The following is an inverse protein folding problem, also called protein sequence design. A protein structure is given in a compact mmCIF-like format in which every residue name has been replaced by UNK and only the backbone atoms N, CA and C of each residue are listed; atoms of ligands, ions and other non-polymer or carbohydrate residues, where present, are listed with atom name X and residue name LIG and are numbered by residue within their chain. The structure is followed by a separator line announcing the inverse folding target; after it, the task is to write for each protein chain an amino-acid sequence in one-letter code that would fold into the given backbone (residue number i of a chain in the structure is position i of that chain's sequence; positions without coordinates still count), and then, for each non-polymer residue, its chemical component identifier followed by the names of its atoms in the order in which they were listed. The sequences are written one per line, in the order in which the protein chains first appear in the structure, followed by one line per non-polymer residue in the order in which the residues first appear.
data_IF_621055525426
#
_entry.id   IF_621055525426
#
_cell.length_a   1.000
_cell.length_b   1.000
_cell.length_c   1.000
_cell.angle_alpha   90.00
_cell.angle_beta   90.00
_cell.angle_gamma   90.00
#
_symmetry.space_group_name_H-M   'P 1'
#
loop_
_entity.id
_entity.type
_entity.pdbx_description
1 polymer ?
#
# COMPACT_ATOMS: atom_id res chain seq x y z
N UNK A 1 14.21 -7.26 22.36
CA UNK A 1 14.10 -8.56 22.39
C UNK A 1 13.08 -9.20 22.93
N UNK A 2 11.70 -9.38 22.39
CA UNK A 2 10.85 -9.98 23.38
C UNK A 2 11.16 -11.26 24.36
N UNK A 3 11.00 -10.54 25.56
CA UNK A 3 11.30 -11.65 27.19
C UNK A 3 10.32 -12.61 26.95
N UNK A 4 9.09 -12.83 26.39
CA UNK A 4 8.37 -14.05 26.35
C UNK A 4 8.00 -14.47 25.18
N UNK A 5 7.89 -15.58 24.57
CA UNK A 5 7.86 -15.96 23.25
C UNK A 5 6.26 -16.55 23.36
N UNK A 6 5.43 -15.50 22.30
CA UNK A 6 4.25 -14.89 23.02
C UNK A 6 3.41 -16.23 22.71
N UNK A 7 2.34 -17.10 23.38
CA UNK A 7 1.98 -18.26 23.38
C UNK A 7 0.78 -17.99 22.55
N UNK A 8 0.81 -18.90 21.29
CA UNK A 8 -0.54 -19.22 20.60
C UNK A 8 -1.67 -19.46 21.18
N UNK A 9 -2.49 -18.89 21.95
CA UNK A 9 -3.30 -19.97 22.62
C UNK A 9 -5.19 -19.25 22.51
N UNK A 10 -5.54 -18.01 21.58
CA UNK A 10 -5.95 -17.42 21.13
C UNK A 10 -7.18 -18.33 20.28
N UNK A 11 -7.66 -18.58 20.18
CA UNK A 11 -8.97 -19.27 18.91
C UNK A 11 -9.57 -18.17 18.17
N UNK A 12 -9.13 -17.93 16.82
CA UNK A 12 -9.74 -16.74 15.96
C UNK A 12 -10.15 -17.51 14.75
N UNK A 13 -11.24 -17.33 14.02
CA UNK A 13 -11.85 -17.27 13.20
C UNK A 13 -11.74 -16.24 11.89
N UNK A 14 -11.60 -16.81 10.70
CA UNK A 14 -11.16 -15.80 9.62
C UNK A 14 -11.66 -17.07 8.16
N UNK A 15 -10.77 -16.54 7.44
CA UNK A 15 -11.15 -16.58 5.81
C UNK A 15 -9.43 -16.49 5.35
N UNK A 16 -9.26 -17.96 4.46
CA UNK A 16 -7.63 -18.51 4.48
C UNK A 16 -7.87 -19.25 3.07
N UNK A 17 -6.93 -18.41 2.14
CA UNK A 17 -6.43 -19.43 0.97
C UNK A 17 -5.49 -20.66 1.32
N UNK A 18 -6.03 -21.94 0.80
CA UNK A 18 -5.20 -22.94 1.30
C UNK A 18 -4.30 -23.51 0.62
N UNK A 19 -4.30 -23.10 -1.02
CA UNK A 19 -3.66 -23.25 -1.98
C UNK A 19 -3.81 -22.18 -2.98
N UNK A 20 -2.77 -22.42 -3.95
CA UNK A 20 -2.43 -21.35 -5.17
C UNK A 20 -4.15 -21.22 -6.16
N UNK A 21 -4.71 -21.82 -5.98
CA UNK A 21 -6.45 -21.37 -6.51
C UNK A 21 -6.57 -20.27 -6.28
N UNK A 22 -6.29 -19.62 -5.38
CA UNK A 22 -6.67 -18.43 -4.15
C UNK A 22 -7.92 -18.46 -3.79
N UNK A 23 -8.32 -19.33 -4.20
CA UNK A 23 -9.81 -19.67 -3.33
C UNK A 23 -9.93 -19.67 -1.71
N UNK A 24 -10.61 -18.73 -1.29
CA UNK A 24 -10.57 -17.97 -0.09
C UNK A 24 -11.34 -19.45 0.91
N UNK A 25 -11.56 -19.81 1.93
CA UNK A 25 -12.60 -20.42 2.59
C UNK A 25 -12.61 -20.41 3.82
N UNK A 26 -13.22 -20.49 4.85
CA UNK A 26 -13.51 -20.29 6.25
C UNK A 26 -12.41 -20.86 6.74
N UNK A 27 -11.50 -20.50 8.09
CA UNK A 27 -10.33 -21.08 8.51
C UNK A 27 -10.61 -20.62 10.22
N UNK A 28 -9.68 -21.55 11.00
CA UNK A 28 -9.78 -21.58 11.89
C UNK A 28 -8.40 -21.59 12.47
N UNK A 29 -7.97 -20.66 13.75
CA UNK A 29 -5.98 -20.77 13.94
C UNK A 29 -5.94 -20.25 15.51
N UNK A 30 -5.09 -20.51 15.76
CA UNK A 30 -4.46 -19.26 16.99
C UNK A 30 -4.12 -17.74 16.97
N UNK A 31 -4.21 -17.05 17.19
CA UNK A 31 -3.12 -15.87 18.09
C UNK A 31 -2.58 -15.81 19.21
N UNK A 32 -1.52 -15.49 19.02
CA UNK A 32 -0.62 -15.37 20.56
C UNK A 32 -1.50 -14.14 21.18
N UNK A 33 -1.42 -14.42 22.86
CA UNK A 33 -2.14 -13.61 23.52
C UNK A 33 -1.59 -12.04 23.72
N UNK A 34 -2.08 -11.08 23.85
CA UNK A 34 -1.72 -9.67 24.20
C UNK A 34 -0.49 -9.51 25.00
N UNK A 35 0.96 -9.19 24.63
CA UNK A 35 1.85 -8.85 25.64
C UNK A 35 1.61 -7.49 26.18
N UNK A 36 2.99 -7.20 26.48
CA UNK A 36 2.61 -5.95 27.48
C UNK A 36 2.94 -5.04 26.58
N UNK A 37 3.65 -5.10 25.36
CA UNK A 37 3.66 -3.85 24.68
C UNK A 37 2.40 -3.92 23.04
N UNK A 38 1.87 -4.87 23.63
CA UNK A 38 0.94 -5.45 21.70
C UNK A 38 -0.73 -4.36 22.96
N UNK A 39 -1.43 -4.20 21.59
CA UNK A 39 -3.06 -3.90 21.59
C UNK A 39 -3.82 -5.81 21.14
N UNK A 40 -4.96 -5.83 21.46
CA UNK A 40 -5.97 -6.59 20.94
C UNK A 40 -7.09 -5.30 20.11
N UNK A 41 -6.88 -5.57 18.78
CA UNK A 41 -8.01 -4.98 17.63
C UNK A 41 -9.02 -5.98 17.17
N UNK A 42 -10.44 -5.51 17.79
CA UNK A 42 -11.68 -6.01 16.86
C UNK A 42 -11.56 -5.12 16.03
N UNK A 43 -11.49 -6.37 14.67
CA UNK A 43 -11.42 -6.21 13.43
C UNK A 43 -12.85 -5.65 12.58
N UNK A 44 -13.13 -4.72 12.79
CA UNK A 44 -14.18 -3.91 12.11
C UNK A 44 -14.10 -3.82 10.76
N UNK A 45 -13.09 -3.57 10.00
CA UNK A 45 -13.31 -3.33 8.06
C UNK A 45 -11.60 -3.67 8.31
N UNK A 46 -11.35 -4.43 6.73
CA UNK A 46 -10.53 -5.04 6.11
C UNK A 46 -10.56 -4.68 4.94
N UNK A 47 -9.29 -3.45 4.08
CA UNK A 47 -9.57 -3.84 2.67
C UNK A 47 -9.21 -4.89 1.90
N UNK A 48 -9.45 -4.93 0.58
CA UNK A 48 -8.95 -5.85 -0.40
C UNK A 48 -7.93 -5.12 -1.50
N UNK A 49 -6.34 -5.50 -1.56
CA UNK A 49 -5.72 -5.39 -1.96
C UNK A 49 -4.97 -6.14 -2.97
N UNK A 50 -4.18 -5.69 -4.15
CA UNK A 50 -3.64 -6.81 -4.88
C UNK A 50 -3.01 -7.68 -4.53
N UNK A 51 -2.17 -6.83 -3.54
CA UNK A 51 -0.92 -8.11 -3.48
C UNK A 51 -2.27 -9.03 -2.63
N UNK A 52 -3.23 -9.08 -1.45
CA UNK A 52 -3.85 -10.17 -1.30
C UNK A 52 -3.90 -11.31 -2.11
N UNK A 53 -4.32 -10.78 -3.44
CA UNK A 53 -4.51 -11.57 -4.52
C UNK A 53 -3.30 -12.23 -5.08
N UNK A 54 -2.43 -11.63 -4.98
CA UNK A 54 -1.06 -12.51 -5.57
C UNK A 54 -0.35 -13.64 -4.42
N UNK A 55 -0.45 -12.71 -3.32
CA UNK A 55 -0.17 -14.16 -2.23
C UNK A 55 -1.40 -14.82 -2.17
N UNK A 56 -2.35 -14.82 -2.53
CA UNK A 56 -3.67 -16.31 -2.63
C UNK A 56 -3.44 -17.05 -3.37
N UNK A 57 -2.77 -16.32 -5.21
CA UNK A 57 -2.09 -17.32 -5.84
C UNK A 57 -1.32 -17.64 -5.50
N UNK A 58 -0.20 -16.98 -5.17
CA UNK A 58 1.04 -17.38 -5.37
C UNK A 58 2.11 -17.13 -6.42
N UNK A 59 1.45 -15.81 -7.08
CA UNK A 59 1.83 -14.77 -7.97
C UNK A 59 3.37 -14.87 -8.55
N UNK A 60 4.15 -14.61 -7.13
CA UNK A 60 5.52 -14.08 -6.61
C UNK A 60 6.60 -15.86 -6.25
N UNK A 61 5.29 -17.16 -6.22
CA UNK A 61 6.10 -18.54 -6.12
C UNK A 61 6.75 -17.70 -4.37
N UNK A 62 6.37 -16.86 -3.43
CA UNK A 62 6.71 -16.93 -1.88
C UNK A 62 5.49 -17.09 -1.01
N UNK A 63 4.22 -17.84 -1.87
CA UNK A 63 3.33 -17.65 -0.61
C UNK A 63 3.63 -18.83 0.24
N UNK A 64 2.84 -19.04 1.71
CA UNK A 64 3.09 -19.75 2.65
C UNK A 64 1.55 -20.48 3.27
N UNK A 65 1.05 -21.49 2.26
CA UNK A 65 -0.12 -21.72 3.05
C UNK A 65 -0.11 -22.36 4.32
N UNK A 66 -1.37 -22.62 5.05
CA UNK A 66 -2.69 -21.45 4.65
C UNK A 66 -2.47 -19.67 4.65
N UNK A 67 -3.26 -19.12 3.56
CA UNK A 67 -2.79 -17.74 3.39
C UNK A 67 -3.76 -16.87 4.40
N UNK A 68 -4.17 -16.08 5.52
CA UNK A 68 -5.10 -15.65 5.43
C UNK A 68 -4.76 -13.99 5.56
N UNK A 69 -5.00 -13.20 3.98
CA UNK A 69 -4.81 -12.37 3.85
C UNK A 69 -5.56 -10.95 4.48
N UNK A 70 -5.54 -9.58 4.19
CA UNK A 70 -5.50 -8.77 4.43
C UNK A 70 -4.53 -7.72 5.84
N UNK A 71 -4.45 -6.78 5.26
CA UNK A 71 -3.24 -5.71 5.47
C UNK A 71 -4.00 -4.10 5.57
N UNK A 72 -4.90 -4.16 5.30
CA UNK A 72 -5.98 -2.36 5.30
C UNK A 72 -6.86 -2.74 6.21
N UNK A 73 -6.02 -3.18 7.75
CA UNK A 73 -7.26 -3.18 8.86
C UNK A 73 -7.39 -2.10 9.65
N UNK A 74 -9.09 -2.04 9.98
CA UNK A 74 -9.30 -1.23 10.89
C UNK A 74 -10.04 -1.59 11.70
N UNK A 75 -10.10 -0.83 13.39
CA UNK A 75 -10.46 -1.48 14.17
C UNK A 75 -10.57 -0.71 15.73
N UNK A 76 -11.32 -1.53 16.98
CA UNK A 76 -11.12 -1.04 18.10
C UNK A 76 -10.44 -1.93 19.51
N UNK A 77 -9.95 -0.69 19.66
CA UNK A 77 -8.74 -1.91 20.59
C UNK A 77 -9.93 -1.99 21.80
N UNK A 78 -9.47 -3.35 22.11
CA UNK A 78 -10.35 -4.50 22.86
C UNK A 78 -9.25 -5.17 24.49
N UNK A 79 -7.98 -5.04 24.16
CA UNK A 79 -7.27 -4.91 24.76
C UNK A 79 -5.80 -4.03 25.18
N UNK A 80 -5.11 -3.54 25.98
CA UNK A 80 -4.04 -2.83 25.83
C UNK A 80 -3.00 -3.57 26.69
N UNK A 81 -1.36 -3.99 26.76
CA UNK A 81 -0.60 -4.22 27.16
C UNK A 81 0.31 -3.14 27.88
N UNK A 82 1.07 -3.50 29.25
CA UNK A 82 1.24 -2.58 30.73
C UNK A 82 2.24 -1.67 30.06
N UNK A 83 2.71 -1.68 28.61
CA UNK A 83 3.58 -0.96 28.40
C UNK A 83 3.34 0.55 27.29
N UNK A 84 2.09 -0.18 26.70
CA UNK A 84 0.85 0.86 25.68
C UNK A 84 0.84 2.06 26.42
N UNK A 85 1.19 3.14 26.23
CA UNK A 85 1.12 4.21 26.79
C UNK A 85 -0.20 5.27 25.82
N UNK A 86 0.48 4.96 24.39
CA UNK A 86 0.03 6.07 23.29
C UNK A 86 -1.74 5.47 22.56
N UNK A 87 -2.29 4.70 23.67
CA UNK A 87 -3.60 3.77 23.49
C UNK A 87 -4.14 3.58 24.26
N UNK A 88 -5.71 3.14 24.05
CA UNK A 88 -6.41 3.22 25.39
C UNK A 88 -7.64 2.20 24.76
N UNK A 89 -8.37 1.45 25.47
CA UNK A 89 -9.72 0.27 25.13
C UNK A 89 -10.35 1.96 24.55
N UNK A 90 -11.13 1.10 23.23
CA UNK A 90 -11.67 1.87 22.88
C UNK A 90 -11.38 2.97 21.84
N UNK A 91 -10.31 3.18 21.37
CA UNK A 91 -10.08 4.02 20.31
C UNK A 91 -9.42 3.27 19.40
N UNK A 92 -10.27 3.90 17.73
CA UNK A 92 -10.08 3.30 16.74
C UNK A 92 -8.70 3.94 16.07
N UNK A 93 -8.60 2.52 15.59
CA UNK A 93 -6.86 2.00 14.76
C UNK A 93 -7.05 1.73 13.87
N UNK A 94 -5.51 1.47 13.27
CA UNK A 94 -5.50 0.78 12.28
C UNK A 94 -4.30 0.27 11.62
N UNK A 95 -3.84 -0.83 11.19
CA UNK A 95 -2.93 -1.51 11.07
C UNK A 95 -2.58 -1.40 9.56
N UNK A 96 -1.22 -1.54 9.09
CA UNK A 96 -0.74 -1.52 7.56
C UNK A 96 -0.13 -2.64 7.68
N UNK A 97 0.75 -2.69 6.82
CA UNK A 97 1.54 -4.23 5.95
C UNK A 97 2.51 -4.57 7.02
N UNK A 98 2.98 -3.90 7.74
CA UNK A 98 3.93 -4.74 8.79
C UNK A 98 3.74 -4.76 10.07
N UNK A 99 4.07 -5.52 10.71
CA UNK A 99 3.84 -6.35 11.93
C UNK A 99 5.09 -6.19 12.94
N UNK A 100 6.32 -5.75 12.18
CA UNK A 100 7.78 -5.91 13.01
C UNK A 100 8.90 -5.58 12.09
N UNK A 101 9.87 -5.07 12.95
CA UNK A 101 11.02 -4.56 12.47
C UNK A 101 12.21 -5.10 13.45
N UNK A 102 13.52 -5.07 12.90
CA UNK A 102 14.74 -5.51 14.11
C UNK A 102 14.68 -4.10 15.29
N UNK A 103 14.33 -2.68 15.11
CA UNK A 103 14.01 -1.60 15.58
C UNK A 103 15.66 -1.43 16.00
N UNK A 104 16.40 -1.31 15.37
CA UNK A 104 18.07 -1.60 15.84
C UNK A 104 18.78 -0.76 14.81
N UNK A 105 18.53 -1.64 13.60
CA UNK A 105 19.00 -0.33 12.50
C UNK A 105 18.98 0.95 12.10
N UNK A 106 20.08 1.48 11.31
CA UNK A 106 20.10 3.07 10.80
C UNK A 106 18.47 3.59 10.40
N UNK A 107 17.37 2.22 9.50
CA UNK A 107 16.56 2.83 9.16
C UNK A 107 15.46 2.49 10.16
N UNK A 108 15.34 2.23 11.41
CA UNK A 108 14.21 1.82 11.95
C UNK A 108 14.72 3.00 13.01
N UNK A 109 15.74 3.32 13.54
CA UNK A 109 16.00 4.80 14.23
C UNK A 109 15.89 5.56 13.70
N UNK A 110 15.71 5.86 11.99
CA UNK A 110 15.51 6.77 11.23
C UNK A 110 13.75 7.29 10.65
N UNK A 111 13.00 6.25 11.36
CA UNK A 111 11.57 5.88 11.41
C UNK A 111 11.27 5.16 9.84
N UNK A 112 12.24 4.42 9.54
CA UNK A 112 12.63 3.94 8.24
C UNK A 112 12.29 2.13 8.35
N UNK A 113 11.47 2.04 8.82
CA UNK A 113 11.50 0.46 9.24
C UNK A 113 10.67 0.10 7.90
N UNK A 114 10.18 0.37 7.25
CA UNK A 114 9.71 -0.41 5.85
C UNK A 114 10.96 -0.62 5.26
N UNK A 115 11.97 -0.54 5.35
CA UNK A 115 13.41 -0.34 4.73
C UNK A 115 13.97 -0.94 5.37
N UNK A 116 13.77 -2.01 6.36
CA UNK A 116 14.49 -2.89 7.26
C UNK A 116 14.83 -4.35 6.70
N UNK A 117 15.65 -4.86 6.47
CA UNK A 117 16.33 -6.01 6.17
C UNK A 117 15.63 -7.27 6.46
N UNK A 118 15.03 -6.92 8.12
CA UNK A 118 13.97 -7.77 9.02
C UNK A 118 12.61 -7.55 9.01
N UNK A 119 12.18 -6.88 8.07
CA UNK A 119 10.74 -6.58 8.44
C UNK A 119 9.88 -8.16 8.49
N UNK A 120 8.57 -7.61 9.42
CA UNK A 120 7.55 -9.13 9.32
C UNK A 120 6.17 -8.13 8.56
N UNK A 121 5.68 -9.11 8.09
CA UNK A 121 4.33 -8.57 7.02
C UNK A 121 3.28 -8.97 8.17
N UNK A 122 2.30 -7.87 7.85
CA UNK A 122 1.26 -8.44 8.51
C UNK A 122 0.28 -9.76 8.38
N UNK A 123 1.11 -10.30 7.29
CA UNK A 123 0.36 -11.77 6.64
C UNK A 123 1.61 -12.17 5.87
N UNK A 124 1.61 -13.67 6.01
CA UNK A 124 2.56 -14.75 5.03
C UNK A 124 4.04 -14.16 5.29
N UNK A 125 3.96 -13.10 6.22
CA UNK A 125 5.53 -13.34 6.92
C UNK A 125 5.66 -14.53 8.19
N UNK A 126 6.97 -14.47 8.25
CA UNK A 126 7.52 -15.21 9.61
C UNK A 126 7.61 -14.34 11.12
N UNK A 127 6.87 -14.24 11.74
CA UNK A 127 6.86 -13.19 13.01
C UNK A 127 8.56 -14.24 13.86
N UNK A 128 8.95 -13.65 14.99
CA UNK A 128 10.59 -13.89 15.70
C UNK A 128 10.42 -15.19 15.92
N UNK A 129 9.05 -15.59 16.46
CA UNK A 129 8.54 -16.98 17.52
C UNK A 129 8.28 -18.14 16.11
N UNK A 130 8.99 -17.98 15.13
CA UNK A 130 8.93 -19.05 14.27
C UNK A 130 7.28 -19.09 13.48
N UNK A 131 6.63 -18.52 13.64
CA UNK A 131 5.18 -18.19 13.52
C UNK A 131 4.63 -17.47 12.18
N UNK A 132 4.15 -18.11 11.46
CA UNK A 132 3.02 -17.43 10.14
C UNK A 132 2.22 -16.44 10.72
N UNK A 133 2.86 -15.26 10.21
CA UNK A 133 1.78 -14.17 10.02
C UNK A 133 0.49 -14.37 9.63
N UNK A 134 -0.51 -13.64 9.90
CA UNK A 134 -1.90 -13.88 9.53
C UNK A 134 -2.78 -12.45 9.56
N UNK A 135 -3.67 -12.27 8.40
CA UNK A 135 -3.82 -10.66 8.27
C UNK A 135 -5.47 -10.60 8.72
N UNK A 136 -6.04 -9.26 8.33
CA UNK A 136 -7.23 -8.68 8.70
C UNK A 136 -8.67 -9.50 8.05
N UNK A 137 -8.05 -10.30 7.20
CA UNK A 137 -9.48 -11.40 7.32
C UNK A 137 -10.08 -12.12 8.03
N UNK A 138 -9.91 -11.59 9.31
CA UNK A 138 -10.27 -12.38 11.04
C UNK A 138 -11.10 -11.68 11.90
N UNK A 139 -11.15 -12.08 12.80
CA UNK A 139 -12.56 -11.42 13.77
C UNK A 139 -11.40 -10.39 14.80
N UNK A 140 -10.57 -10.56 14.92
CA UNK A 140 -9.47 -9.71 15.78
C UNK A 140 -8.26 -9.83 14.96
N UNK A 141 -7.03 -9.10 15.37
CA UNK A 141 -6.01 -8.90 15.49
C UNK A 141 -4.96 -8.86 16.81
N UNK A 142 -3.32 -9.31 17.24
CA UNK A 142 -3.00 -8.54 18.19
C UNK A 142 -1.97 -8.29 17.42
N UNK A 143 -1.29 -6.97 17.77
CA UNK A 143 -0.29 -6.05 17.40
C UNK A 143 0.79 -5.27 18.44
N UNK A 144 2.30 -5.30 17.86
CA UNK A 144 2.65 -4.56 18.34
C UNK A 144 2.41 -2.68 18.65
N UNK A 145 2.05 -2.10 19.34
CA UNK A 145 1.30 -0.89 19.14
C UNK A 145 2.37 0.18 18.68
N UNK A 146 3.78 -0.08 18.18
CA UNK A 146 4.68 0.71 17.27
C UNK A 146 3.78 0.56 15.92
N UNK A 147 3.34 -0.18 15.55
CA UNK A 147 2.58 -0.51 13.92
C UNK A 147 1.37 -0.14 13.83
N UNK A 148 0.37 0.24 15.28
CA UNK A 148 -0.70 0.48 14.93
C UNK A 148 -0.90 2.18 15.10
N UNK A 149 -1.80 2.67 14.05
CA UNK A 149 -2.20 3.97 13.75
C UNK A 149 -3.35 4.69 14.29
N UNK A 150 -3.70 5.65 14.35
CA UNK A 150 -4.89 6.19 15.01
C UNK A 150 -5.69 6.87 14.11
N UNK A 151 -6.71 6.59 14.09
CA UNK A 151 -8.01 6.85 12.86
C UNK A 151 -8.28 7.88 13.46
N UNK A 152 -8.58 8.94 12.78
CA UNK A 152 -9.02 10.20 12.96
C UNK A 152 -10.83 9.65 12.94
N UNK A 153 -11.15 11.02 14.00
CA UNK A 153 -12.89 10.60 14.28
C UNK A 153 -14.00 11.19 13.17
N UNK A 154 -13.03 11.73 12.87
CA UNK A 154 -13.99 12.53 11.22
C UNK A 154 -13.61 11.81 9.80
N UNK A 155 -12.93 10.56 10.09
CA UNK A 155 -12.80 9.68 8.31
C UNK A 155 -13.70 8.13 9.33
N UNK A 156 -14.39 7.91 7.93
CA UNK A 156 -15.11 6.72 8.39
C UNK A 156 -14.16 5.59 8.49
N UNK A 157 -13.89 4.28 9.27
CA UNK A 157 -12.71 3.38 8.86
C UNK A 157 -12.90 2.46 8.02
N UNK A 158 -13.96 2.36 7.07
CA UNK A 158 -14.10 1.61 6.20
C UNK A 158 -13.45 2.55 4.98
N UNK A 159 -14.03 3.08 4.84
CA UNK A 159 -13.05 4.73 3.71
C UNK A 159 -11.76 4.76 4.39
N UNK A 160 -11.32 4.54 5.40
CA UNK A 160 -9.93 4.71 5.55
C UNK A 160 -8.65 3.39 5.66
N UNK A 161 -9.45 2.01 5.92
CA UNK A 161 -8.96 0.90 5.54
C UNK A 161 -8.46 0.64 4.49
N UNK A 162 -8.54 1.07 3.51
CA UNK A 162 -7.06 1.05 1.74
C UNK A 162 -6.05 2.22 2.16
N UNK A 163 -6.19 3.51 3.15
CA UNK A 163 -5.69 4.34 2.80
C UNK A 163 -4.24 3.78 3.48
N UNK A 164 -4.11 2.86 4.34
CA UNK A 164 -3.20 1.99 5.50
C UNK A 164 -1.95 0.92 4.06
N UNK A 165 -2.71 1.12 3.14
CA UNK A 165 -2.00 0.71 2.14
C UNK A 165 -1.51 1.58 1.24
N UNK A 166 -2.58 1.47 0.24
CA UNK A 166 -2.65 2.27 -1.40
C UNK A 166 -2.40 4.10 -0.75
N UNK A 167 -3.05 4.60 0.28
CA UNK A 167 -2.72 5.85 1.00
C UNK A 167 -1.62 6.50 1.03
N UNK A 168 -0.95 5.43 1.78
CA UNK A 168 0.72 5.78 2.45
C UNK A 168 1.67 5.23 1.29
N UNK A 169 1.21 4.35 0.38
CA UNK A 169 2.76 4.07 -0.82
C UNK A 169 2.34 5.55 -1.90
N UNK A 170 1.71 5.93 -1.87
CA UNK A 170 1.16 7.59 -3.29
C UNK A 170 1.43 8.66 -2.25
N UNK A 171 0.90 8.59 -1.55
CA UNK A 171 1.27 9.85 -0.18
C UNK A 171 2.90 9.72 -0.45
N UNK A 172 3.69 8.66 0.10
CA UNK A 172 5.50 8.45 0.42
C UNK A 172 6.11 8.84 -1.05
N UNK A 173 5.57 8.73 -1.96
CA UNK A 173 6.31 8.82 -3.42
C UNK A 173 5.83 10.45 -4.09
N UNK A 174 4.80 11.32 -3.70
CA UNK A 174 4.47 12.42 -3.36
C UNK A 174 5.44 12.96 -2.45
N UNK A 175 5.25 12.51 -1.06
CA UNK A 175 6.48 13.92 -0.14
C UNK A 175 7.67 13.36 -0.54
N UNK A 176 8.10 12.46 -1.02
CA UNK A 176 9.96 11.89 -1.28
C UNK A 176 10.11 13.07 -2.57
N UNK A 177 9.37 12.89 -3.46
CA UNK A 177 8.93 14.63 -4.67
C UNK A 177 8.59 15.82 -4.17
N UNK A 178 8.79 16.04 -3.43
CA UNK A 178 8.20 16.93 -2.34
C UNK A 178 7.15 18.28 -3.41
N UNK A 179 5.88 17.20 -3.68
CA UNK A 179 4.78 17.39 -4.17
C UNK A 179 3.60 17.97 -2.87
N UNK A 180 3.95 17.56 -1.65
CA UNK A 180 3.05 17.78 -0.86
C UNK A 180 3.02 19.45 -0.27
N UNK A 181 4.04 19.99 -0.59
CA UNK A 181 3.87 21.25 -0.31
C UNK A 181 4.44 21.97 -1.20
N UNK A 182 4.65 21.40 -2.62
CA UNK A 182 4.87 22.48 -3.62
C UNK A 182 3.33 22.70 -5.09
N UNK A 183 2.03 23.37 -4.85
CA UNK A 183 1.10 23.27 -5.17
C UNK A 183 1.78 23.39 -6.95
N UNK A 184 0.83 23.35 -7.64
CA UNK A 184 0.73 23.57 -8.93
C UNK A 184 1.26 22.89 -10.10
N UNK A 185 2.00 21.79 -9.51
CA UNK A 185 3.17 20.65 -10.36
C UNK A 185 1.80 19.54 -11.43
N UNK A 186 2.20 19.45 -12.26
CA UNK A 186 2.01 18.74 -13.59
C UNK A 186 2.28 17.04 -13.18
N UNK A 187 1.15 16.72 -12.88
CA UNK A 187 1.15 15.01 -11.74
C UNK A 187 0.40 14.19 -13.22
N UNK A 188 1.40 13.25 -13.95
CA UNK A 188 0.84 11.81 -14.56
C UNK A 188 0.22 10.71 -13.29
N UNK A 189 -0.73 10.02 -13.56
CA UNK A 189 -1.14 9.49 -12.90
C UNK A 189 -0.85 7.87 -14.21
N UNK A 190 -0.29 6.85 -13.68
CA UNK A 190 -0.48 6.27 -14.77
C UNK A 190 -1.14 4.87 -14.43
N UNK A 191 -2.47 4.54 -14.74
CA UNK A 191 -3.48 3.41 -14.27
C UNK A 191 -4.56 4.31 -13.12
N UNK A 192 -5.76 3.40 -13.72
CA UNK A 192 -6.48 3.97 -12.73
C UNK A 192 -7.60 3.31 -11.97
N UNK A 193 -6.74 2.29 -11.19
CA UNK A 193 -7.13 1.50 -10.11
C UNK A 193 -7.33 1.69 -8.63
N UNK A 194 -6.72 0.71 -7.44
CA UNK A 194 -6.34 1.12 -5.76
C UNK A 194 -5.46 2.43 -6.07
N UNK A 195 -4.23 2.30 -6.58
CA UNK A 195 -3.55 3.06 -5.91
C UNK A 195 -3.61 4.41 -6.85
N UNK A 196 -4.02 4.29 -7.87
CA UNK A 196 -4.17 5.29 -9.07
C UNK A 196 -5.19 6.30 -8.95
N UNK A 197 -6.61 5.74 -8.37
CA UNK A 197 -7.55 6.38 -7.41
C UNK A 197 -7.33 7.73 -6.50
N UNK A 198 -6.41 7.38 -5.56
CA UNK A 198 -5.79 7.52 -4.62
C UNK A 198 -4.96 8.80 -4.87
N UNK A 199 -4.12 8.42 -5.89
CA UNK A 199 -3.02 9.34 -6.44
C UNK A 199 -3.65 10.35 -7.02
N UNK A 200 -5.23 10.24 -7.95
CA UNK A 200 -5.67 11.24 -8.43
C UNK A 200 -6.46 12.17 -7.05
N UNK A 201 -7.06 11.76 -6.08
CA UNK A 201 -7.11 12.30 -4.80
C UNK A 201 -6.36 13.44 -4.31
N UNK A 202 -4.70 12.52 -3.87
CA UNK A 202 -3.94 13.63 -3.45
C UNK A 202 -3.22 14.63 -4.38
N UNK A 203 -3.81 14.27 -5.50
CA UNK A 203 -2.66 14.95 -6.23
C UNK A 203 -3.63 16.59 -6.50
N UNK A 204 -4.67 16.13 -6.55
CA UNK A 204 -6.40 17.36 -6.49
C UNK A 204 -6.43 18.11 -5.23
N UNK A 205 -5.79 17.31 -4.00
CA UNK A 205 -5.57 17.69 -2.47
C UNK A 205 -4.69 19.07 -1.87
N UNK A 206 -3.63 18.19 -2.90
CA UNK A 206 -2.76 19.52 -3.02
C UNK A 206 -2.25 20.23 -4.07
N UNK A 207 -3.30 20.51 -4.59
CA UNK A 207 -3.67 21.24 -5.34
C UNK A 207 -2.47 21.73 -6.95
N UNK A 208 -2.57 20.23 -7.04
CA UNK A 208 -1.77 19.89 -8.81
C UNK A 208 -2.66 19.86 -9.89
N UNK A 209 -1.68 19.97 -10.80
CA UNK A 209 -2.84 19.72 -12.40
C UNK A 209 -2.82 18.36 -12.57
N UNK A 210 -3.82 17.14 -12.61
CA UNK A 210 -3.79 15.77 -12.56
C UNK A 210 -3.96 15.42 -14.10
N UNK A 211 -3.02 14.55 -14.75
CA UNK A 211 -3.74 13.93 -16.02
C UNK A 211 -3.33 12.27 -15.49
N UNK A 212 -4.60 11.78 -15.84
CA UNK A 212 -4.61 10.76 -16.13
C UNK A 212 -3.91 10.10 -17.02
N UNK A 213 -3.65 8.75 -17.29
CA UNK A 213 -2.95 8.00 -18.23
C UNK A 213 -3.41 6.40 -18.64
N UNK A 214 -4.24 6.35 -19.50
CA UNK A 214 -4.93 4.85 -19.46
C UNK A 214 -5.07 4.19 -20.89
N UNK A 215 -4.77 3.05 -20.87
CA UNK A 215 -5.57 1.92 -21.96
C UNK A 215 -7.23 2.28 -22.35
N UNK A 216 -7.67 2.44 -21.44
CA UNK A 216 -9.48 2.57 -21.09
C UNK A 216 -9.88 3.42 -21.20
N UNK A 217 -10.49 3.70 -22.46
CA UNK A 217 -10.90 5.37 -22.98
C UNK A 217 -12.07 5.24 -21.73
N UNK A 218 -12.84 4.27 -21.28
CA UNK A 218 -14.27 4.01 -20.62
C UNK A 218 -14.07 4.94 -19.14
N UNK A 219 -12.63 4.87 -18.64
CA UNK A 219 -12.44 5.15 -17.86
C UNK A 219 -12.09 6.83 -17.75
N UNK A 220 -12.45 8.07 -18.71
CA UNK A 220 -11.84 9.19 -19.01
C UNK A 220 -13.17 9.56 -18.15
N UNK A 221 -14.85 9.44 -17.78
CA UNK A 221 -15.53 10.07 -17.70
C UNK A 221 -15.03 10.03 -15.60
N UNK A 222 -14.93 9.06 -15.12
CA UNK A 222 -14.94 8.75 -13.80
C UNK A 222 -13.42 9.56 -13.23
N UNK A 223 -12.73 9.69 -14.47
CA UNK A 223 -10.77 10.51 -13.69
C UNK A 223 -11.82 11.64 -13.63
N UNK A 224 -12.44 12.61 -14.69
CA UNK A 224 -12.61 13.77 -14.53
C UNK A 224 -14.15 14.28 -14.16
N UNK A 225 -15.01 13.43 -13.73
CA UNK A 225 -16.36 13.61 -13.31
C UNK A 225 -15.95 13.42 -11.70
N UNK A 226 -15.61 12.15 -11.32
CA UNK A 226 -15.59 12.08 -9.99
C UNK A 226 -14.31 12.28 -9.71
N UNK A 227 -13.17 11.73 -9.97
CA UNK A 227 -12.18 12.17 -9.15
C UNK A 227 -11.61 13.37 -9.52
N UNK A 228 -11.88 14.28 -10.55
CA UNK A 228 -11.61 15.66 -10.38
C UNK A 228 -9.80 15.90 -11.56
N UNK A 229 -9.91 14.82 -11.93
CA UNK A 229 -8.42 15.14 -13.07
C UNK A 229 -8.95 15.70 -14.30
N UNK A 230 -7.65 16.88 -14.19
CA UNK A 230 -7.59 17.90 -14.47
C UNK A 230 -7.90 17.30 -17.08
N UNK A 231 -6.87 16.68 -17.21
CA UNK A 231 -6.50 16.00 -18.12
C UNK A 231 -6.83 14.13 -17.95
N UNK A 232 -7.27 13.21 -19.00
CA UNK A 232 -7.08 12.50 -19.41
C UNK A 232 -5.72 11.65 -20.94
N UNK A 233 -5.70 11.01 -21.19
CA UNK A 233 -4.41 10.50 -22.25
C UNK A 233 -4.92 9.38 -22.26
N UNK A 234 -5.51 8.82 -23.42
CA UNK A 234 -5.34 7.13 -23.66
C UNK A 234 -4.01 7.12 -24.45
N UNK A 235 -3.16 5.98 -23.58
CA UNK A 235 -1.74 6.24 -23.96
C UNK A 235 -1.56 4.63 -25.40
N UNK A 236 -2.64 4.45 -25.71
CA UNK A 236 -2.79 3.53 -27.43
C UNK A 236 -2.95 4.84 -28.24
N UNK A 237 -3.51 5.97 -28.04
CA UNK A 237 -3.46 6.91 -28.76
C UNK A 237 -1.86 7.85 -28.98
N UNK A 238 -1.46 7.71 -30.12
CA UNK A 238 0.08 8.44 -30.62
C UNK A 238 -0.28 9.94 -30.55
N UNK A 239 -0.70 10.33 -31.03
CA UNK A 239 -1.18 11.59 -31.36
C UNK A 239 -1.60 12.39 -29.70
N UNK A 240 -2.25 11.54 -28.78
CA UNK A 240 -2.40 12.21 -27.43
C UNK A 240 -1.30 11.79 -26.61
N UNK A 241 0.02 11.04 -26.56
CA UNK A 241 1.04 11.41 -26.15
C UNK A 241 2.00 12.14 -26.77
N UNK A 242 1.90 12.18 -28.10
CA UNK A 242 2.79 13.21 -28.84
C UNK A 242 3.02 14.91 -28.20
N UNK A 243 1.10 15.03 -28.40
CA UNK A 243 0.88 16.28 -27.77
C UNK A 243 0.88 16.70 -26.38
N UNK A 244 1.25 15.52 -25.70
CA UNK A 244 1.68 15.63 -24.24
C UNK A 244 2.93 15.52 -24.06
N UNK A 245 3.71 15.24 -24.58
CA UNK A 245 5.44 15.26 -24.88
C UNK A 245 5.77 16.25 -23.75
N UNK A 246 7.04 15.90 -22.55
CA UNK A 246 7.10 16.94 -22.20
C UNK A 246 6.25 17.84 -21.15
N UNK A 247 5.38 17.37 -21.01
CA UNK A 247 4.36 18.67 -20.11
C UNK A 247 4.48 17.77 -18.37
N UNK A 248 4.98 16.62 -18.20
CA UNK A 248 5.08 16.33 -16.74
C UNK A 248 5.59 16.32 -15.83
N UNK A 249 5.61 17.15 -14.82
CA UNK A 249 6.63 17.38 -13.75
C UNK A 249 6.88 16.07 -12.57
N UNK A 250 6.17 15.43 -12.71
CA UNK A 250 5.91 13.95 -12.32
C UNK A 250 5.43 12.73 -12.80
N UNK A 251 5.19 11.83 -12.52
CA UNK A 251 4.38 10.78 -12.67
C UNK A 251 4.58 9.73 -11.77
N UNK A 252 3.56 9.22 -11.33
CA UNK A 252 3.48 7.92 -10.58
C UNK A 252 2.46 6.77 -11.45
N UNK A 253 3.53 5.44 -11.44
CA UNK A 253 2.69 4.49 -12.24
C UNK A 253 2.56 2.93 -11.16
N UNK A 254 1.11 3.09 -11.65
CA UNK A 254 0.34 2.26 -10.41
C UNK A 254 0.00 0.94 -11.44
N UNK A 255 0.33 0.94 -12.38
CA UNK A 255 -0.19 -0.40 -13.26
C UNK A 255 0.77 -2.12 -13.01
N UNK A 256 -0.22 -2.55 -12.65
CA UNK A 256 0.59 -4.05 -12.32
C UNK A 256 0.74 -4.92 -12.95
N UNK A 257 0.23 -4.58 -14.13
CA UNK A 257 0.14 -5.49 -15.54
C UNK A 257 1.70 -5.17 -16.28
N UNK A 258 2.46 -6.41 -16.97
CA UNK A 258 2.70 -5.73 -18.00
C UNK A 258 3.15 -4.54 -18.81
N UNK A 259 3.65 -3.58 -18.74
CA UNK A 259 3.38 -2.27 -19.84
C UNK A 259 5.34 -1.88 -19.96
N UNK A 260 5.36 -0.81 -21.09
CA UNK A 260 6.11 -0.23 -21.80
C UNK A 260 6.59 1.04 -20.56
N UNK A 261 7.49 1.28 -20.30
CA UNK A 261 8.20 2.64 -19.45
C UNK A 261 8.15 3.70 -20.79
N UNK A 262 8.40 3.19 -21.71
CA UNK A 262 9.32 3.96 -22.90
C UNK A 262 8.70 5.48 -23.50
N UNK A 263 6.95 4.96 -23.68
CA UNK A 263 6.33 6.41 -23.86
C UNK A 263 5.84 7.36 -23.00
N UNK A 264 5.71 6.44 -21.37
CA UNK A 264 5.26 7.32 -20.40
C UNK A 264 6.51 8.43 -19.84
N UNK A 265 7.58 7.86 -19.86
CA UNK A 265 9.29 8.30 -19.43
C UNK A 265 9.29 9.61 -20.60
N UNK A 266 8.68 9.62 -21.45
CA UNK A 266 8.64 10.94 -22.92
C UNK A 266 7.89 12.24 -22.25
N UNK A 267 6.52 11.71 -21.45
CA UNK A 267 5.67 12.68 -21.30
C UNK A 267 6.35 13.63 -19.85
N UNK A 268 7.66 12.87 -19.58
CA UNK A 268 8.12 13.72 -18.42
C UNK A 268 9.00 15.10 -18.89
N UNK A 269 9.07 16.39 -18.44
CA UNK A 269 10.07 17.49 -18.55
C UNK A 269 11.48 16.66 -18.15
N UNK A 270 12.09 17.50 -18.66
CA UNK A 270 13.43 17.86 -18.16
C UNK A 270 13.76 17.92 -16.64
N UNK A 271 14.36 17.02 -16.26
CA UNK A 271 14.53 16.89 -14.24
C UNK A 271 12.81 16.02 -14.14
N UNK A 272 12.40 15.46 -14.90
CA UNK A 272 10.53 14.84 -14.22
C UNK A 272 11.34 13.37 -13.64
N UNK A 273 10.42 12.86 -12.52
CA UNK A 273 10.51 11.95 -12.07
C UNK A 273 9.20 11.18 -12.13
N UNK A 274 9.85 9.72 -12.38
CA UNK A 274 8.75 8.69 -12.33
C UNK A 274 8.81 7.73 -11.16
N UNK A 275 7.99 7.65 -10.29
CA UNK A 275 7.65 6.72 -9.53
C UNK A 275 7.16 5.27 -9.62
N UNK A 276 7.77 4.21 -9.50
CA UNK A 276 7.25 3.51 -10.19
C UNK A 276 6.43 2.80 -8.40
N UNK A 277 5.23 2.20 -8.48
CA UNK A 277 4.31 1.65 -6.86
C UNK A 277 3.97 0.64 -7.36
N UNK A 278 3.93 0.06 -8.16
CA UNK A 278 3.52 -1.39 -8.94
C UNK A 278 4.07 -2.74 -8.64
N UNK A 279 3.71 -3.45 -8.67
CA UNK A 279 4.84 -4.28 -8.36
C UNK A 279 4.37 -6.16 -9.05
N UNK A 280 4.74 -5.49 -10.53
CA UNK A 280 4.24 -6.79 -11.51
C UNK A 280 4.82 -8.07 -11.55
N UNK A 281 4.58 -8.87 -11.80
CA UNK A 281 5.44 -10.83 -11.64
C UNK A 281 6.02 -10.65 -12.69
N UNK A 282 6.42 -9.65 -14.03
CA UNK A 282 7.20 -9.84 -15.04
C UNK A 282 8.16 -8.57 -14.82
N UNK A 283 9.62 -8.39 -14.93
CA UNK A 283 10.44 -7.50 -14.73
C UNK A 283 9.49 -5.88 -16.06
N UNK A 284 10.04 -5.05 -15.99
CA UNK A 284 9.74 -3.87 -16.56
C UNK A 284 11.27 -3.45 -17.46
N UNK A 285 10.84 -3.39 -18.55
CA UNK A 285 12.04 -2.53 -19.44
C UNK A 285 12.20 -1.43 -19.36
N UNK A 286 13.06 -0.76 -18.99
CA UNK A 286 13.95 0.45 -18.50
C UNK A 286 14.20 1.29 -20.21
N UNK A 287 13.65 1.85 -20.85
CA UNK A 287 14.72 2.83 -21.87
C UNK A 287 15.77 3.75 -21.70
N UNK A 288 17.08 3.74 -22.15
CA UNK A 288 18.08 4.70 -21.23
C UNK A 288 18.08 6.02 -22.18
N UNK A 289 17.90 5.79 -23.07
CA UNK A 289 17.30 7.21 -23.87
C UNK A 289 16.58 8.37 -23.69
N UNK A 290 15.62 7.83 -23.35
CA UNK A 290 14.69 9.07 -22.15
C UNK A 290 15.34 9.45 -20.84
N UNK A 291 15.70 8.49 -20.06
CA UNK A 291 16.82 9.23 -19.07
C UNK A 291 17.89 9.68 -18.91
N UNK A 292 18.02 9.83 -19.87
CA UNK A 292 19.70 10.52 -20.21
C UNK A 292 19.46 11.81 -20.56
N UNK A 293 18.81 12.00 -22.06
CA UNK A 293 18.37 13.32 -22.44
C UNK A 293 17.08 14.15 -21.46
N UNK A 294 15.94 13.42 -21.00
CA UNK A 294 15.19 13.75 -19.78
C UNK A 294 16.23 14.51 -18.54
N UNK A 295 16.86 13.64 -18.51
CA UNK A 295 17.68 13.84 -17.33
C UNK A 295 16.76 13.47 -16.09
N UNK A 296 15.94 12.48 -16.10
CA UNK A 296 14.89 11.65 -15.52
C UNK A 296 15.40 11.27 -14.11
N UNK A 297 15.08 10.84 -13.43
CA UNK A 297 14.44 10.32 -11.54
C UNK A 297 13.58 9.30 -12.36
N UNK A 298 14.45 8.36 -11.73
CA UNK A 298 13.56 7.08 -11.51
C UNK A 298 13.57 6.33 -9.99
#
# INVERSE_FOLDING_TARGET
MAQTTPNHTQTVSGWAALDSSGKVVPYTFKRRENGVNDVTIEIMYCGICHTDLHFAKNDWGISMYPVVPGHEITGIITKVGSNVNKFKLGDRVGVGCLAASCLECDFCKSSHENYCDQIQLTYNGIFWDGSITYGGYSKFLVADHRYVVRIPENLPMDATAPLLCAGITVFSAFKDSNLVDTPGKRVGVVGLGGLGHVAVKFGKAFRHHVTVISTSPSKEKEARERLGADDFIVSTNAQELQAARRTLDFIVDTVSAKHSLGPTLELLKVNGTLAVVCAPDQPMELPAFPLIFGKLTF
#
